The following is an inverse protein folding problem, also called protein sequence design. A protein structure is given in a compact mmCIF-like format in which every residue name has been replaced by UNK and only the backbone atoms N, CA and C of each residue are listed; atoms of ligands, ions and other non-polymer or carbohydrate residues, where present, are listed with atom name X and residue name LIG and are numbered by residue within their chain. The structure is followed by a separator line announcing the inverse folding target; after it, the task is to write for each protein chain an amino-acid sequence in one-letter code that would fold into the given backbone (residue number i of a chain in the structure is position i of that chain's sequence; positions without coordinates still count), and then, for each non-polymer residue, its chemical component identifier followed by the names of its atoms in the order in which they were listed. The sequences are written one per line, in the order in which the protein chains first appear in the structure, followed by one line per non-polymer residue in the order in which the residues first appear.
data_IF_255893100094
#
_entry.id   IF_255893100094
#
_cell.length_a   1.000
_cell.length_b   1.000
_cell.length_c   1.000
_cell.angle_alpha   90.00
_cell.angle_beta   90.00
_cell.angle_gamma   90.00
#
_symmetry.space_group_name_H-M   'P 1'
#
loop_
_entity.id
_entity.type
_entity.pdbx_description
1 polymer ?
#
# COMPACT_ATOMS: atom_id res chain seq x y z
N UNK A 1 57.02 -37.10 -9.29
CA UNK A 1 56.09 -37.17 -10.45
C UNK A 1 54.60 -36.91 -10.03
N UNK A 2 54.33 -38.05 -9.55
CA UNK A 2 52.75 -38.34 -8.82
C UNK A 2 52.56 -37.30 -7.72
N UNK A 3 53.23 -37.13 -6.57
CA UNK A 3 52.97 -36.55 -5.74
C UNK A 3 52.07 -35.28 -5.77
N UNK A 4 52.87 -34.42 -7.09
CA UNK A 4 51.44 -33.00 -7.02
C UNK A 4 50.17 -33.25 -7.98
N UNK A 5 50.01 -34.79 -8.47
CA UNK A 5 48.70 -34.85 -9.16
C UNK A 5 47.85 -34.69 -8.23
N UNK A 6 47.73 -35.53 -7.33
CA UNK A 6 47.21 -35.99 -5.81
C UNK A 6 46.89 -34.35 -5.34
N UNK A 7 47.58 -33.45 -5.24
CA UNK A 7 47.03 -32.65 -3.95
C UNK A 7 46.31 -31.26 -4.94
N UNK A 8 46.70 -31.57 -7.04
CA UNK A 8 46.01 -31.06 -7.76
C UNK A 8 44.35 -30.93 -7.41
N UNK A 9 43.80 -32.51 -7.43
CA UNK A 9 42.84 -33.28 -7.51
C UNK A 9 41.63 -32.82 -6.37
N UNK A 10 42.54 -32.47 -5.17
CA UNK A 10 41.93 -32.26 -3.91
C UNK A 10 41.59 -31.08 -3.54
N UNK A 11 42.52 -30.03 -4.39
CA UNK A 11 41.97 -28.65 -4.37
C UNK A 11 40.76 -28.25 -5.59
N UNK A 12 40.87 -28.79 -6.54
CA UNK A 12 39.91 -29.15 -7.91
C UNK A 12 38.05 -29.73 -7.43
N UNK A 13 38.37 -30.84 -6.24
CA UNK A 13 37.76 -31.08 -6.04
C UNK A 13 37.17 -30.15 -4.57
N UNK A 14 37.39 -29.40 -4.15
CA UNK A 14 37.19 -28.77 -2.74
C UNK A 14 36.75 -27.28 -3.16
N UNK A 15 37.18 -26.80 -4.77
CA UNK A 15 36.24 -25.60 -5.42
C UNK A 15 35.23 -25.99 -5.94
N UNK A 16 34.86 -27.38 -6.20
CA UNK A 16 33.12 -27.41 -6.66
C UNK A 16 32.77 -28.00 -5.95
N UNK A 17 32.74 -28.37 -4.51
CA UNK A 17 31.83 -28.41 -3.42
C UNK A 17 31.41 -27.28 -2.62
N UNK A 18 31.91 -25.52 -3.25
CA UNK A 18 31.34 -24.49 -2.75
C UNK A 18 30.45 -23.61 -3.46
N UNK A 19 29.54 -24.35 -4.26
CA UNK A 19 28.21 -24.09 -4.86
C UNK A 19 27.05 -24.17 -4.08
N UNK A 20 27.17 -23.34 -2.69
CA UNK A 20 25.78 -22.62 -2.10
C UNK A 20 24.40 -22.75 -3.01
N UNK A 21 23.75 -24.16 -2.68
CA UNK A 21 22.25 -24.52 -3.25
C UNK A 21 21.67 -23.03 -2.96
N UNK A 22 21.01 -22.62 -3.92
CA UNK A 22 20.20 -21.15 -3.92
C UNK A 22 19.05 -21.72 -2.70
N UNK A 23 18.65 -20.90 -2.01
CA UNK A 23 18.30 -21.23 -0.56
C UNK A 23 16.47 -20.76 -1.40
N UNK A 24 15.70 -21.84 -2.29
CA UNK A 24 14.90 -21.15 -3.26
C UNK A 24 13.62 -21.43 -2.05
N UNK A 25 14.08 -21.33 -0.72
CA UNK A 25 12.65 -21.72 -0.04
C UNK A 25 11.77 -19.80 0.22
N UNK A 26 12.22 -19.20 -0.09
CA UNK A 26 11.39 -17.56 0.37
C UNK A 26 11.87 -16.69 -0.68
N UNK A 27 11.72 -16.98 -2.22
CA UNK A 27 12.01 -16.01 -3.35
C UNK A 27 10.69 -15.54 -3.61
N UNK A 28 9.23 -16.02 -3.61
CA UNK A 28 8.30 -15.48 -3.67
C UNK A 28 7.56 -14.70 -2.46
N UNK A 29 8.01 -14.76 -1.46
CA UNK A 29 8.03 -13.80 0.16
C UNK A 29 8.89 -12.16 -0.76
N UNK A 30 9.74 -12.39 -1.15
CA UNK A 30 10.22 -10.98 -1.96
C UNK A 30 9.42 -10.37 -2.84
N UNK A 31 9.26 -10.84 -3.80
CA UNK A 31 8.30 -11.09 -5.01
C UNK A 31 6.79 -10.58 -4.67
N UNK A 32 6.41 -10.95 -3.50
CA UNK A 32 5.30 -10.36 -2.98
C UNK A 32 5.06 -9.47 -1.88
N UNK A 33 6.28 -8.57 -1.50
CA UNK A 33 6.30 -7.49 -1.08
C UNK A 33 6.05 -6.48 -0.94
N UNK A 34 6.13 -5.45 -2.32
CA UNK A 34 5.69 -4.10 -2.71
C UNK A 34 4.97 -4.31 -2.95
N UNK A 35 3.76 -5.17 -3.73
CA UNK A 35 2.25 -5.34 -3.75
C UNK A 35 1.26 -5.56 -2.25
N UNK A 36 2.24 -6.25 -1.49
CA UNK A 36 1.46 -6.27 -0.13
C UNK A 36 1.59 -4.77 0.47
N UNK A 37 2.67 -4.18 0.56
CA UNK A 37 2.82 -2.93 1.43
C UNK A 37 2.10 -1.94 0.94
N UNK A 38 1.90 -2.00 -0.64
CA UNK A 38 1.03 -1.07 -0.85
C UNK A 38 -0.16 -1.10 -0.56
N UNK A 39 -0.89 -2.58 -0.75
CA UNK A 39 -2.17 -2.31 -0.56
C UNK A 39 -2.86 -2.34 0.98
N UNK A 40 -1.96 -2.64 1.59
CA UNK A 40 -1.83 -2.68 3.61
C UNK A 40 -1.60 -1.01 3.65
N UNK A 41 -0.86 -0.31 2.79
CA UNK A 41 -0.68 1.59 2.88
C UNK A 41 -2.17 1.83 1.95
N UNK A 42 -2.55 1.40 1.40
CA UNK A 42 -4.02 1.73 0.85
C UNK A 42 -5.02 1.86 2.08
N UNK A 43 -5.29 0.94 2.74
CA UNK A 43 -6.05 0.86 3.60
C UNK A 43 -5.80 2.18 5.11
N UNK A 44 -5.36 3.12 5.06
CA UNK A 44 -4.68 4.25 5.44
C UNK A 44 -6.03 5.09 6.19
N UNK A 45 -5.46 5.75 7.47
CA UNK A 45 -6.53 6.44 7.82
C UNK A 45 -7.95 7.44 7.04
N UNK A 46 -7.11 8.11 6.12
CA UNK A 46 -7.74 8.56 5.19
C UNK A 46 -8.97 7.30 5.00
N UNK A 47 -8.87 6.76 3.79
CA UNK A 47 -9.76 5.41 3.65
C UNK A 47 -10.37 4.93 4.60
N UNK A 48 -9.81 4.90 5.46
CA UNK A 48 -11.08 4.32 6.83
C UNK A 48 -11.94 5.48 7.07
N UNK A 49 -11.65 6.45 7.48
CA UNK A 49 -12.63 7.32 7.53
C UNK A 49 -13.70 7.88 6.84
N UNK A 50 -13.23 7.65 5.49
CA UNK A 50 -14.23 8.11 4.40
C UNK A 50 -15.41 6.57 3.92
N UNK A 51 -14.33 5.21 4.64
CA UNK A 51 -15.39 4.06 4.80
C UNK A 51 -16.44 4.19 5.83
N UNK A 52 -15.96 4.51 7.19
CA UNK A 52 -16.81 4.66 8.06
C UNK A 52 -17.41 5.69 7.87
N UNK A 53 -17.54 6.88 7.52
CA UNK A 53 -18.26 7.96 6.85
C UNK A 53 -19.19 7.60 5.87
N UNK A 54 -19.15 6.42 4.99
CA UNK A 54 -19.80 6.43 4.31
C UNK A 54 -20.72 5.29 4.27
N UNK A 55 -20.61 4.23 5.52
CA UNK A 55 -21.28 3.06 6.74
C UNK A 55 -22.32 3.91 7.33
N UNK A 56 -22.04 5.31 8.06
CA UNK A 56 -22.73 5.88 8.80
C UNK A 56 -23.86 6.24 7.99
N UNK A 57 -23.46 6.91 7.03
CA UNK A 57 -24.69 7.85 6.37
C UNK A 57 -25.42 7.41 5.58
N UNK A 58 -24.49 6.14 4.89
CA UNK A 58 -25.81 5.64 3.65
C UNK A 58 -25.74 3.83 4.04
N UNK A 59 -25.04 3.79 4.96
CA UNK A 59 -25.31 1.76 5.19
C UNK A 59 -25.01 1.31 4.15
N UNK A 60 -25.56 -0.02 3.78
CA UNK A 60 -25.25 -1.13 2.98
C UNK A 60 -25.23 -0.36 1.20
N UNK A 61 -25.92 0.95 1.19
CA UNK A 61 -26.17 1.10 -0.23
C UNK A 61 -24.87 1.87 -1.37
N UNK A 62 -23.60 2.08 -0.39
CA UNK A 62 -22.23 2.29 -0.83
C UNK A 62 -21.82 0.91 -0.85
N UNK A 63 -21.62 -0.67 -0.52
CA UNK A 63 -21.26 -1.36 -1.04
C UNK A 63 -20.94 -2.18 -2.56
N UNK A 64 -22.17 -1.21 -3.45
CA UNK A 64 -21.95 -1.73 -5.24
C UNK A 64 -20.92 -1.05 -5.22
N UNK A 65 -20.70 0.51 -4.85
CA UNK A 65 -19.31 1.00 -6.04
C UNK A 65 -18.20 0.75 -4.95
N UNK A 66 -17.71 0.47 -4.12
CA UNK A 66 -17.12 -0.40 -3.56
C UNK A 66 -16.27 -1.98 -4.19
N UNK A 67 -17.49 -2.79 -4.87
CA UNK A 67 -17.22 -4.21 -5.18
C UNK A 67 -16.79 -3.64 -6.91
N UNK A 68 -17.38 -2.44 -7.31
CA UNK A 68 -16.73 -1.95 -8.85
C UNK A 68 -15.88 -1.50 -8.76
N UNK A 69 -15.47 -0.86 -7.63
CA UNK A 69 -13.54 -0.07 -7.27
C UNK A 69 -12.90 -1.13 -8.06
N UNK A 70 -12.85 -2.34 -6.82
CA UNK A 70 -11.59 -3.55 -7.07
C UNK A 70 -11.61 -4.21 -8.02
N UNK A 71 -12.13 -4.43 -9.37
CA UNK A 71 -11.71 -4.47 -10.11
C UNK A 71 -10.62 -2.91 -11.21
N UNK A 72 -11.14 -2.18 -10.95
CA UNK A 72 -10.47 -1.18 -11.23
C UNK A 72 -9.25 -0.46 -10.98
N UNK A 73 -8.90 -1.04 -9.40
CA UNK A 73 -7.59 -1.14 -8.92
C UNK A 73 -6.87 -2.13 -9.11
N UNK A 74 -7.56 -3.09 -9.37
CA UNK A 74 -6.66 -4.58 -9.68
C UNK A 74 -5.95 -4.06 -11.14
N UNK A 75 -6.87 -3.65 -11.89
CA UNK A 75 -6.15 -3.35 -13.57
C UNK A 75 -5.18 -1.79 -13.10
N UNK A 76 -5.68 -0.92 -12.29
CA UNK A 76 -4.54 0.20 -12.13
C UNK A 76 -3.20 -0.56 -11.19
N UNK A 77 -3.40 -1.15 -10.60
CA UNK A 77 -2.29 -1.70 -10.12
C UNK A 77 -1.03 -2.78 -10.82
N UNK A 78 -2.12 -3.59 -11.58
CA UNK A 78 -1.31 -4.57 -12.61
C UNK A 78 -0.58 -3.70 -13.69
N UNK A 79 -1.31 -2.82 -14.75
CA UNK A 79 -0.61 -2.03 -15.32
C UNK A 79 0.59 -1.32 -14.66
N UNK A 80 0.94 -0.70 -13.61
CA UNK A 80 1.72 -0.30 -13.03
C UNK A 80 2.85 -1.09 -12.54
N UNK A 81 2.62 -2.53 -11.98
CA UNK A 81 3.49 -3.65 -12.12
C UNK A 81 4.21 -3.81 -13.54
N UNK A 82 2.98 -4.51 -14.67
CA UNK A 82 3.16 -4.63 -15.77
C UNK A 82 4.27 -3.37 -16.27
N UNK A 83 4.64 -2.42 -16.35
CA UNK A 83 5.09 -1.36 -16.78
C UNK A 83 6.39 -1.13 -16.57
N UNK A 84 6.63 -1.17 -14.71
CA UNK A 84 8.14 -1.51 -14.41
C UNK A 84 8.55 -2.33 -14.44
N UNK A 85 7.95 -3.64 -14.58
CA UNK A 85 8.78 -5.10 -15.10
C UNK A 85 9.20 -4.32 -16.35
N UNK A 86 8.33 -4.01 -17.42
CA UNK A 86 9.02 -4.31 -18.86
C UNK A 86 10.30 -3.02 -18.91
N UNK A 87 10.16 -2.15 -18.55
CA UNK A 87 10.19 -0.76 -18.62
C UNK A 87 11.78 -0.38 -18.12
N UNK A 88 11.78 -1.17 -16.98
CA UNK A 88 12.57 -0.72 -15.86
C UNK A 88 12.54 0.50 -15.54
N UNK A 89 11.94 1.52 -15.46
CA UNK A 89 12.26 2.90 -14.95
C UNK A 89 10.72 3.63 -14.15
N UNK A 90 11.14 4.33 -13.41
CA UNK A 90 10.01 4.98 -12.56
C UNK A 90 8.79 5.07 -13.22
N UNK A 91 8.02 5.86 -12.66
CA UNK A 91 6.58 6.15 -12.86
C UNK A 91 6.71 7.47 -13.70
N UNK A 92 7.35 8.24 -12.79
CA UNK A 92 7.78 9.85 -13.12
C UNK A 92 8.67 10.12 -14.74
N UNK A 93 10.12 9.10 -14.44
CA UNK A 93 10.90 8.96 -15.52
C UNK A 93 10.17 8.29 -16.50
N UNK A 94 9.53 7.74 -16.61
CA UNK A 94 8.32 7.41 -17.60
C UNK A 94 7.56 8.56 -18.75
N UNK A 95 6.49 9.13 -17.08
CA UNK A 95 6.10 10.58 -17.98
C UNK A 95 6.95 11.27 -18.69
N UNK A 96 8.44 11.79 -17.84
CA UNK A 96 9.37 12.69 -18.41
C UNK A 96 9.80 12.30 -20.11
N UNK A 97 10.26 11.24 -20.06
CA UNK A 97 10.73 10.61 -21.42
C UNK A 97 9.20 10.53 -22.51
N UNK A 98 8.06 10.07 -22.16
CA UNK A 98 7.11 10.21 -23.30
C UNK A 98 6.37 11.23 -23.09
N UNK A 99 6.18 12.39 -22.34
CA UNK A 99 5.39 12.96 -22.18
C UNK A 99 6.49 14.51 -21.88
N UNK A 100 7.47 14.36 -21.57
CA UNK A 100 8.68 16.02 -21.48
C UNK A 100 8.41 16.28 -20.44
N UNK A 101 9.25 16.99 -19.80
CA UNK A 101 9.51 17.41 -18.62
C UNK A 101 8.31 18.67 -17.77
N UNK A 102 7.34 18.91 -18.64
CA UNK A 102 6.22 19.81 -18.52
C UNK A 102 5.15 18.61 -17.36
N UNK A 103 4.72 17.59 -18.12
CA UNK A 103 4.12 16.98 -17.34
C UNK A 103 4.40 15.85 -16.02
N UNK A 104 5.80 15.68 -16.44
CA UNK A 104 6.80 15.48 -15.34
C UNK A 104 6.69 15.94 -14.27
N UNK A 105 6.61 17.31 -14.56
CA UNK A 105 6.12 18.31 -12.92
C UNK A 105 5.39 18.44 -12.55
N UNK A 106 4.00 18.61 -13.07
CA UNK A 106 2.35 18.55 -13.19
C UNK A 106 2.42 17.08 -11.94
N UNK A 107 3.34 15.71 -12.52
CA UNK A 107 2.45 14.33 -11.66
C UNK A 107 3.11 14.26 -10.62
N UNK A 108 4.54 15.57 -10.66
CA UNK A 108 5.15 15.33 -9.22
C UNK A 108 4.95 16.35 -8.45
N UNK A 109 4.37 17.21 -8.57
CA UNK A 109 3.47 18.36 -7.80
C UNK A 109 1.77 17.38 -7.59
N UNK A 110 1.28 16.96 -8.45
CA UNK A 110 -0.17 16.13 -7.81
C UNK A 110 0.42 14.97 -7.36
N UNK A 111 1.56 14.49 -7.01
CA UNK A 111 2.09 13.36 -6.31
C UNK A 111 2.05 13.75 -4.75
N UNK A 112 3.06 15.41 -4.83
CA UNK A 112 3.24 15.93 -3.35
C UNK A 112 2.37 16.48 -2.47
N UNK A 113 1.50 17.03 -3.31
CA UNK A 113 -0.01 17.38 -2.43
C UNK A 113 -0.85 16.31 -2.28
N UNK A 114 -1.22 15.00 -2.83
CA UNK A 114 -1.89 13.69 -2.23
C UNK A 114 -0.89 13.03 -1.25
N UNK A 115 0.09 13.15 -1.10
CA UNK A 115 1.17 12.93 -0.02
C UNK A 115 0.72 13.89 1.03
N UNK A 116 0.89 14.84 0.84
CA UNK A 116 0.80 16.18 2.10
C UNK A 116 -1.00 15.35 2.75
N UNK A 117 -1.60 15.57 1.45
CA UNK A 117 -2.62 15.16 2.07
C UNK A 117 -3.22 13.88 2.52
N UNK A 118 -2.56 12.68 2.32
CA UNK A 118 -2.42 11.43 3.07
C UNK A 118 -1.67 12.02 4.80
N UNK A 119 -0.84 12.48 5.01
CA UNK A 119 -0.15 12.44 6.14
C UNK A 119 -1.04 13.51 6.51
N UNK A 120 -1.89 14.34 6.15
CA UNK A 120 -3.05 15.17 7.47
C UNK A 120 -3.67 14.51 7.81
N UNK A 121 -4.39 13.08 7.01
CA UNK A 121 -5.29 12.53 7.49
C UNK A 121 -4.63 10.90 8.39
N UNK A 122 -3.72 10.90 8.35
CA UNK A 122 -3.03 10.01 9.18
C UNK A 122 -3.41 10.66 10.43
N UNK A 123 -2.29 11.93 10.76
CA UNK A 123 -2.26 12.61 11.95
C UNK A 123 -3.56 13.29 12.76
N UNK A 124 -4.95 13.39 12.03
CA UNK A 124 -5.87 13.30 12.01
C UNK A 124 -6.57 11.67 12.84
N UNK A 125 -6.30 10.79 12.37
CA UNK A 125 -6.36 9.47 12.82
C UNK A 125 -5.44 9.41 14.30
N UNK A 126 -4.58 9.51 14.04
CA UNK A 126 -3.97 9.65 15.43
C UNK A 126 -4.42 10.31 16.34
N UNK A 127 -5.15 12.00 16.07
CA UNK A 127 -5.42 12.48 17.27
C UNK A 127 -6.54 11.83 17.68
N UNK A 128 -7.66 11.32 16.75
CA UNK A 128 -9.22 11.08 17.26
C UNK A 128 -8.75 9.63 17.67
N UNK A 129 -7.90 8.70 17.58
CA UNK A 129 -7.83 7.55 18.46
C UNK A 129 -7.10 8.06 20.10
N UNK A 130 -6.18 9.38 19.67
CA UNK A 130 -5.65 9.69 21.36
C UNK A 130 -6.84 10.35 22.09
N UNK A 131 -7.87 11.09 21.39
CA UNK A 131 -8.85 11.78 22.02
C UNK A 131 -9.83 10.53 22.91
N UNK A 132 -9.80 9.12 21.86
CA UNK A 132 -10.77 8.34 22.57
C UNK A 132 -10.42 7.63 23.83
N UNK A 133 -9.03 7.33 23.94
CA UNK A 133 -8.47 7.09 25.29
C UNK A 133 -8.33 8.69 26.13
N UNK A 134 -8.63 9.72 25.95
CA UNK A 134 -8.78 10.80 27.01
C UNK A 134 -7.58 11.90 27.27
N UNK A 135 -6.35 11.70 25.59
CA UNK A 135 -5.26 11.83 25.15
C UNK A 135 -5.10 13.40 24.11
N UNK A 136 -4.74 14.43 25.04
CA UNK A 136 -4.99 15.49 23.66
C UNK A 136 -4.45 15.36 22.67
N UNK A 137 -4.86 16.07 21.35
CA UNK A 137 -3.91 15.93 20.37
C UNK A 137 -3.07 16.91 20.25
N UNK A 138 -2.57 17.71 21.12
CA UNK A 138 -1.48 18.39 21.74
C UNK A 138 -0.06 17.84 21.92
N UNK A 139 -0.35 16.09 22.39
CA UNK A 139 0.77 15.59 23.08
C UNK A 139 0.47 14.43 21.55
N UNK A 140 -0.43 13.81 21.51
CA UNK A 140 -0.87 12.85 20.26
C UNK A 140 0.42 12.93 19.16
N UNK A 141 -0.04 14.21 18.50
CA UNK A 141 0.77 14.77 17.33
C UNK A 141 2.16 14.91 17.24
N UNK A 142 2.51 15.35 18.38
CA UNK A 142 3.79 15.45 18.51
C UNK A 142 4.89 14.43 18.77
N UNK A 143 4.08 13.60 19.55
CA UNK A 143 4.43 12.26 19.51
C UNK A 143 4.91 11.56 18.65
N UNK A 144 3.95 11.25 17.43
CA UNK A 144 3.53 10.80 16.54
C UNK A 144 4.34 11.02 15.80
N UNK A 145 4.47 12.53 15.36
CA UNK A 145 6.12 13.21 14.17
C UNK A 145 7.50 13.15 14.72
N UNK A 146 7.31 12.98 15.87
CA UNK A 146 8.80 12.58 16.22
C UNK A 146 8.97 11.64 15.97
N UNK A 147 8.47 10.33 16.85
CA UNK A 147 8.22 8.86 15.94
C UNK A 147 8.58 8.40 14.76
N UNK A 148 7.52 9.70 13.73
CA UNK A 148 7.76 8.95 12.38
C UNK A 148 9.49 9.66 11.63
N UNK A 149 9.35 11.01 11.96
CA UNK A 149 11.30 11.55 11.74
C UNK A 149 12.04 10.66 12.51
N UNK A 150 12.03 9.85 13.24
CA UNK A 150 12.62 9.05 13.97
C UNK A 150 13.25 8.20 13.43
N UNK A 151 11.82 7.67 12.52
CA UNK A 151 12.09 6.20 11.70
C UNK A 151 12.49 6.26 10.47
N UNK A 152 12.35 8.04 10.23
CA UNK A 152 12.48 8.00 8.97
C UNK A 152 14.11 8.85 8.35
N UNK A 153 14.79 8.99 9.78
CA UNK A 153 16.39 9.04 9.66
C UNK A 153 17.20 8.21 10.23
N UNK A 154 16.70 6.95 10.83
CA UNK A 154 17.34 5.77 11.63
C UNK A 154 16.66 4.10 10.74
N UNK A 155 16.18 4.39 10.01
CA UNK A 155 15.61 3.23 9.27
C UNK A 155 15.60 2.65 8.09
N UNK A 156 16.31 1.53 8.45
CA UNK A 156 16.33 1.12 7.24
C UNK A 156 15.22 0.23 6.37
N UNK A 157 15.72 0.23 5.11
CA UNK A 157 14.66 -0.06 4.16
C UNK A 157 13.88 -1.72 4.40
N UNK A 158 14.61 -2.74 4.96
CA UNK A 158 13.91 -4.05 5.36
C UNK A 158 13.04 -3.34 6.75
N UNK A 159 13.73 -2.98 7.69
CA UNK A 159 12.98 -2.66 9.30
C UNK A 159 11.74 -2.17 8.51
N UNK A 160 11.44 -0.98 8.00
CA UNK A 160 10.35 -0.50 7.60
C UNK A 160 9.32 -1.38 7.08
N UNK A 161 10.12 -2.02 6.02
CA UNK A 161 8.79 -2.67 5.42
C UNK A 161 8.33 -3.87 5.91
N UNK A 162 9.16 -4.99 6.98
CA UNK A 162 9.01 -5.48 8.35
C UNK A 162 7.71 -5.12 8.95
N UNK A 163 8.19 -3.66 9.42
CA UNK A 163 7.15 -3.13 10.58
C UNK A 163 5.65 -2.48 10.25
N UNK A 164 5.93 -2.48 8.62
CA UNK A 164 4.55 -1.55 7.92
C UNK A 164 3.76 -3.11 7.84
N UNK A 165 4.41 -4.20 7.64
CA UNK A 165 3.55 -5.22 7.51
C UNK A 165 3.10 -5.78 8.66
N UNK A 166 3.71 -6.06 9.22
CA UNK A 166 3.41 -6.24 10.86
C UNK A 166 2.09 -5.14 11.57
N UNK A 167 2.40 -4.06 11.07
CA UNK A 167 1.05 -2.85 11.58
C UNK A 167 0.01 -3.74 10.63
N UNK A 168 0.07 -3.53 9.91
CA UNK A 168 -1.02 -3.75 8.25
C UNK A 168 -1.49 -5.06 9.13
N UNK A 169 -0.83 -5.93 9.16
CA UNK A 169 -2.30 -7.21 9.82
C UNK A 169 -3.19 -7.11 11.20
N UNK A 170 -2.67 -5.91 11.65
CA UNK A 170 -3.75 -5.35 12.33
C UNK A 170 -5.05 -5.27 11.77
N UNK A 171 -5.32 -5.13 10.40
CA UNK A 171 -6.22 -4.72 9.75
C UNK A 171 -7.39 -5.68 9.46
N UNK A 172 -6.63 -6.98 10.05
CA UNK A 172 -7.51 -8.51 10.35
C UNK A 172 -8.54 -8.25 10.92
N UNK A 173 -8.43 -7.66 12.19
CA UNK A 173 -8.91 -6.95 13.40
C UNK A 173 -10.51 -6.07 12.59
N UNK A 174 -10.54 -6.16 11.39
CA UNK A 174 -11.94 -5.62 10.66
C UNK A 174 -12.34 -6.98 10.28
N UNK A 175 -11.98 -8.05 9.82
CA UNK A 175 -12.80 -9.43 9.38
C UNK A 175 -13.28 -9.72 10.99
N UNK A 176 -12.57 -10.16 12.17
CA UNK A 176 -13.04 -10.62 13.53
C UNK A 176 -14.55 -9.10 13.54
N UNK A 177 -14.43 -8.01 13.47
CA UNK A 177 -15.56 -6.64 13.86
C UNK A 177 -16.62 -7.58 12.91
N UNK A 178 -16.46 -8.06 11.60
CA UNK A 178 -17.82 -8.22 10.86
C UNK A 178 -18.31 -9.05 11.47
N UNK A 179 -17.65 -10.39 11.46
CA UNK A 179 -18.03 -11.58 12.52
C UNK A 179 -18.81 -11.16 13.47
N UNK A 180 -18.31 -10.50 14.61
CA UNK A 180 -19.04 -10.18 15.92
C UNK A 180 -20.43 -9.40 15.69
N UNK A 181 -20.44 -8.60 14.59
CA UNK A 181 -21.57 -7.22 14.05
C UNK A 181 -23.17 -8.44 13.31
N UNK A 182 -22.58 -9.52 12.89
CA UNK A 182 -23.57 -10.52 11.60
C UNK A 182 -24.22 -9.39 11.10
N UNK A 183 -23.78 -8.90 10.35
CA UNK A 183 -24.19 -8.27 9.23
C UNK A 183 -25.44 -8.87 8.47
N UNK A 184 -26.98 -8.31 8.53
CA UNK A 184 -28.13 -8.83 7.97
C UNK A 184 -27.52 -8.75 6.61
N UNK A 185 -27.55 -9.96 5.98
CA UNK A 185 -27.51 -10.86 4.37
C UNK A 185 -28.68 -9.70 3.48
N UNK A 186 -29.81 -10.03 4.22
CA UNK A 186 -30.67 -9.37 3.73
C UNK A 186 -30.56 -8.02 3.47
N UNK A 187 -30.45 -7.15 3.64
CA UNK A 187 -30.31 -6.03 4.03
C UNK A 187 -29.19 -5.49 3.14
N UNK A 188 -27.58 -5.65 3.54
CA UNK A 188 -26.78 -6.43 2.88
C UNK A 188 -27.06 -6.79 1.24
N UNK A 189 -28.19 -7.17 0.65
CA UNK A 189 -28.38 -7.59 -0.57
C UNK A 189 -29.67 -6.23 -1.57
N UNK A 190 -30.48 -6.17 -0.42
CA UNK A 190 -30.62 -4.57 -0.75
C UNK A 190 -29.83 -3.30 -1.15
N UNK A 191 -29.09 -3.19 -0.48
CA UNK A 191 -27.87 -1.99 -0.49
C UNK A 191 -27.31 -2.03 -1.66
N UNK A 192 -26.77 -3.78 -2.76
CA UNK A 192 -26.34 -3.44 -3.65
C UNK A 192 -27.54 -2.83 -4.40
N UNK A 193 -28.42 -2.99 -4.65
CA UNK A 193 -29.39 -2.67 -5.75
C UNK A 193 -30.03 -1.02 -5.65
N UNK A 194 -30.03 -0.65 -4.07
CA UNK A 194 -30.25 0.21 -4.09
C UNK A 194 -29.59 1.73 -4.26
N UNK A 195 -29.36 2.28 -5.49
CA UNK A 195 -28.46 3.22 -5.96
C UNK A 195 -29.00 4.93 -5.61
N UNK A 196 -28.92 5.60 -4.81
CA UNK A 196 -29.81 6.76 -4.44
C UNK A 196 -28.80 8.22 -5.03
N UNK A 197 -29.24 8.41 -6.52
CA UNK A 197 -28.37 9.00 -7.72
C UNK A 197 -29.05 10.31 -7.19
N UNK A 198 -30.27 10.51 -6.83
CA UNK A 198 -30.56 12.26 -6.25
C UNK A 198 -30.23 12.99 -5.44
N UNK A 199 -29.29 12.00 -4.38
CA UNK A 199 -28.35 12.68 -3.39
C UNK A 199 -27.38 13.47 -3.72
N UNK A 200 -27.06 14.31 -3.78
CA UNK A 200 -25.52 15.18 -4.08
C UNK A 200 -24.78 14.90 -2.35
N UNK A 201 -25.13 14.39 -1.57
CA UNK A 201 -24.30 13.57 -0.70
C UNK A 201 -23.93 12.55 -0.45
N UNK A 202 -24.91 11.38 -1.34
CA UNK A 202 -24.05 10.30 -2.02
C UNK A 202 -23.43 10.45 -3.38
N UNK A 203 -23.31 11.60 -4.28
CA UNK A 203 -22.66 11.61 -5.30
C UNK A 203 -21.14 12.27 -4.53
N UNK A 204 -21.30 12.68 -3.42
CA UNK A 204 -20.46 13.23 -2.95
C UNK A 204 -19.27 12.27 -2.38
N UNK A 205 -20.04 11.42 -1.49
CA UNK A 205 -18.76 10.26 -0.68
C UNK A 205 -18.76 9.34 -1.65
N UNK A 206 -19.30 9.26 -2.55
CA UNK A 206 -18.83 7.96 -3.85
C UNK A 206 -17.88 8.82 -4.87
N UNK A 207 -17.71 10.09 -5.30
CA UNK A 207 -16.16 10.56 -5.54
C UNK A 207 -15.48 10.65 -4.99
N UNK A 208 -15.52 10.67 -3.19
CA UNK A 208 -14.16 10.56 -2.43
C UNK A 208 -13.87 9.49 -2.20
N UNK A 209 -14.90 8.23 -2.48
CA UNK A 209 -14.40 6.99 -2.13
C UNK A 209 -13.45 6.79 -3.62
N UNK A 210 -13.90 6.70 -4.67
CA UNK A 210 -13.14 6.17 -6.04
C UNK A 210 -12.09 7.38 -5.95
N UNK A 211 -11.73 8.56 -5.57
CA UNK A 211 -10.67 9.63 -5.44
C UNK A 211 -9.77 8.16 -4.17
N UNK A 212 -10.00 7.75 -2.90
CA UNK A 212 -9.28 7.04 -2.33
C UNK A 212 -8.58 5.83 -2.66
N UNK A 213 -9.43 5.07 -3.20
CA UNK A 213 -9.20 3.81 -3.91
C UNK A 213 -8.18 4.16 -4.91
N UNK A 214 -7.72 4.75 -5.37
CA UNK A 214 -6.19 5.10 -6.35
C UNK A 214 -5.87 6.48 -5.94
N UNK A 215 -4.94 6.12 -5.34
CA UNK A 215 -3.78 7.21 -4.66
C UNK A 215 -2.89 7.46 -5.72
N UNK A 216 -2.14 8.64 -6.35
CA UNK A 216 -0.96 8.98 -6.87
C UNK A 216 -0.10 8.13 -6.17
N UNK A 217 0.26 8.00 -4.92
CA UNK A 217 1.97 7.79 -4.22
C UNK A 217 1.75 6.11 -4.50
N UNK A 218 0.68 5.16 -4.80
CA UNK A 218 0.30 4.20 -4.85
C UNK A 218 1.13 3.81 -6.38
N UNK A 219 1.10 4.46 -7.34
CA UNK A 219 1.13 4.01 -8.57
C UNK A 219 2.71 4.02 -8.60
N UNK A 220 3.47 5.27 -8.28
CA UNK A 220 4.91 5.98 -8.32
C UNK A 220 5.43 5.17 -7.43
N UNK A 221 5.09 4.84 -5.97
CA UNK A 221 5.97 3.92 -5.37
C UNK A 221 5.88 2.25 -5.52
N UNK A 222 4.52 2.00 -6.13
CA UNK A 222 5.08 0.51 -6.38
C UNK A 222 6.08 0.12 -7.87
N UNK A 223 5.42 1.24 -8.84
CA UNK A 223 6.43 0.85 -10.00
C UNK A 223 8.11 1.12 -9.71
N UNK A 224 8.11 1.97 -8.90
CA UNK A 224 9.66 2.20 -8.29
C UNK A 224 10.14 1.14 -7.55
N UNK A 225 9.67 0.66 -6.74
CA UNK A 225 9.75 -0.93 -5.62
C UNK A 225 9.70 -1.86 -6.53
N UNK A 226 8.92 -2.06 -7.70
CA UNK A 226 9.33 -3.37 -8.50
C UNK A 226 10.39 -3.09 -9.47
N UNK A 227 10.90 -1.77 -9.84
CA UNK A 227 12.25 -1.16 -10.34
C UNK A 227 13.50 -1.70 -9.78
N UNK A 228 13.25 -1.19 -8.07
CA UNK A 228 14.50 -1.30 -6.97
C UNK A 228 14.97 -3.05 -6.70
N UNK A 229 13.72 -4.07 -6.96
CA UNK A 229 14.04 -5.46 -6.31
C UNK A 229 14.39 -6.25 -7.72
N UNK A 230 14.61 -5.75 -9.27
CA UNK A 230 14.74 -6.08 -10.45
C UNK A 230 16.51 -5.90 -10.98
#
# INVERSE_FOLDING_TARGET
MQSNITHRNKESSQILSSKKKPRVKYHWLKIWGPGLIVMLADTDAGCLITAAQSGTKWGYTMLLPQLLLIPILYMAQEMTVRLGIVTRKGHGELIRENFGTGWAWLSAVTLAVSAIGALLTEFVGVAGVGELFGMSKWITVPIATLLLVGIAFCGSYRRVEKIGVTIGLAELAFVIAVIMIRPNITQMARGLVTIPWRHSSYIYLLAANVGAVIMPWMIFYQQGAVVDKN
#
